data_IF_855634612020
#
_entry.id   IF_855634612020
#
_cell.length_a   1.000
_cell.length_b   1.000
_cell.length_c   1.000
_cell.angle_alpha   90.00
_cell.angle_beta   90.00
_cell.angle_gamma   90.00
#
_symmetry.space_group_name_H-M   'P 1'
#
loop_
_entity.id
_entity.type
_entity.pdbx_description
1 polymer ?
#
# COMPACT_ATOMS: atom_id res chain seq x y z
N UNK A 1 11.48 -9.69 -14.17
CA UNK A 1 10.87 -10.80 -12.93
C UNK A 1 11.54 -10.00 -11.81
N UNK A 2 10.34 -9.11 -11.45
CA UNK A 2 10.26 -8.36 -10.53
C UNK A 2 9.59 -8.37 -9.03
N UNK A 3 8.83 -9.59 -8.68
CA UNK A 3 7.80 -9.56 -7.62
C UNK A 3 8.16 -11.25 -6.68
N UNK A 4 8.98 -10.67 -6.09
CA UNK A 4 9.51 -11.87 -4.82
C UNK A 4 10.07 -10.40 -3.57
N UNK A 5 9.07 -11.41 -3.01
CA UNK A 5 10.00 -10.42 -1.46
C UNK A 5 9.60 -9.25 -1.77
N UNK A 6 9.99 -8.14 -0.98
CA UNK A 6 10.16 -6.97 -0.71
C UNK A 6 11.00 -6.69 -1.86
N UNK A 7 9.88 -5.69 -3.19
CA UNK A 7 10.56 -5.24 -4.30
C UNK A 7 9.49 -3.65 -4.38
N UNK A 8 9.40 -3.36 -5.57
CA UNK A 8 8.74 -2.16 -6.10
C UNK A 8 7.97 -2.83 -7.60
N UNK A 9 7.03 -1.80 -7.93
CA UNK A 9 6.20 -1.92 -9.21
C UNK A 9 6.43 -0.82 -10.15
N UNK A 10 7.15 -0.71 -11.20
CA UNK A 10 7.21 0.35 -11.61
C UNK A 10 5.73 0.44 -12.76
N UNK A 11 5.97 1.89 -13.20
CA UNK A 11 4.35 2.10 -13.83
C UNK A 11 3.71 0.76 -15.01
N UNK A 12 4.96 0.68 -15.77
CA UNK A 12 4.87 -0.51 -16.38
C UNK A 12 4.13 -1.43 -16.19
N UNK A 13 4.17 -2.31 -14.79
CA UNK A 13 3.91 -3.65 -14.07
C UNK A 13 2.05 -3.74 -14.15
N UNK A 14 1.56 -2.54 -14.52
CA UNK A 14 -0.09 -2.42 -14.73
C UNK A 14 -0.21 -1.45 -16.30
N UNK A 15 0.20 -0.70 -17.06
CA UNK A 15 -0.20 0.18 -17.96
C UNK A 15 1.25 -0.08 -19.41
N UNK A 16 0.79 -1.14 -20.02
CA UNK A 16 1.55 -0.60 -21.43
C UNK A 16 1.77 0.22 -21.99
N UNK A 17 3.35 0.45 -22.64
CA UNK A 17 4.13 1.53 -22.82
C UNK A 17 4.55 2.27 -21.89
N UNK A 18 4.23 2.46 -20.61
CA UNK A 18 4.76 2.93 -19.70
C UNK A 18 6.19 2.83 -18.45
N UNK A 19 6.82 3.78 -18.19
CA UNK A 19 8.15 3.55 -17.60
C UNK A 19 8.19 2.39 -16.80
N UNK A 20 9.84 1.77 -17.33
CA UNK A 20 10.40 0.89 -16.87
C UNK A 20 10.80 1.38 -15.15
N UNK A 21 11.50 0.14 -14.79
CA UNK A 21 12.44 0.59 -13.17
C UNK A 21 13.16 1.02 -13.65
N UNK A 22 14.64 0.99 -14.60
CA UNK A 22 15.54 1.81 -15.41
C UNK A 22 15.45 3.28 -15.96
N UNK A 23 13.97 3.36 -15.73
CA UNK A 23 13.51 4.60 -16.30
C UNK A 23 13.11 5.44 -14.88
N UNK A 24 13.35 5.25 -14.00
CA UNK A 24 12.89 5.85 -12.82
C UNK A 24 14.29 6.81 -12.14
N UNK A 25 14.22 8.18 -11.91
CA UNK A 25 15.04 8.99 -11.47
C UNK A 25 15.27 8.84 -10.17
N UNK A 26 16.61 8.80 -9.45
CA UNK A 26 16.94 8.53 -8.45
C UNK A 26 16.33 9.25 -7.09
N UNK A 27 15.45 10.54 -7.54
CA UNK A 27 15.02 11.45 -6.81
C UNK A 27 13.40 10.66 -6.19
N UNK A 28 13.08 9.90 -7.35
CA UNK A 28 12.09 9.38 -7.12
C UNK A 28 12.18 7.78 -6.18
N UNK A 29 13.01 7.73 -5.84
CA UNK A 29 13.47 6.40 -5.17
C UNK A 29 13.62 7.07 -3.08
N UNK A 30 13.87 8.44 -3.11
CA UNK A 30 14.01 8.78 -2.36
C UNK A 30 12.49 9.73 -2.25
N UNK A 31 12.13 9.24 -0.80
CA UNK A 31 11.02 10.47 -0.62
C UNK A 31 10.42 10.27 0.94
N UNK A 32 9.59 11.43 1.39
CA UNK A 32 9.61 11.31 2.24
C UNK A 32 8.56 10.32 3.18
N UNK A 33 8.04 9.81 3.71
CA UNK A 33 7.60 8.35 4.67
C UNK A 33 6.30 8.64 5.26
N UNK A 34 4.84 8.18 4.97
CA UNK A 34 3.95 8.42 6.10
C UNK A 34 3.75 7.03 6.30
N UNK A 35 3.51 6.51 7.66
CA UNK A 35 2.81 5.06 7.91
C UNK A 35 1.70 5.21 8.65
N UNK A 36 0.64 5.00 7.95
CA UNK A 36 -0.42 4.67 8.27
C UNK A 36 -0.55 3.19 8.90
N UNK A 37 -0.90 2.88 10.22
CA UNK A 37 -1.04 2.08 11.06
C UNK A 37 -2.67 1.74 11.60
N UNK A 38 -3.02 0.80 10.76
CA UNK A 38 -3.97 -0.25 10.75
C UNK A 38 -3.39 -1.28 11.42
N UNK A 39 -2.63 -1.65 11.93
CA UNK A 39 -2.32 -3.24 12.39
C UNK A 39 -3.64 -3.46 13.22
N UNK A 40 -4.06 -3.27 14.20
CA UNK A 40 -4.93 -3.44 15.15
C UNK A 40 -6.50 -4.08 14.13
N UNK A 41 -6.55 -3.35 13.02
CA UNK A 41 -8.29 -3.04 12.57
C UNK A 41 -7.66 -4.62 11.42
N UNK A 42 -6.17 -4.89 10.73
CA UNK A 42 -5.83 -5.80 9.85
C UNK A 42 -6.18 -7.17 10.85
N UNK A 43 -5.75 -6.86 12.34
CA UNK A 43 -5.69 -8.23 13.25
C UNK A 43 -7.18 -8.56 13.40
N UNK A 44 -7.98 -7.68 13.88
CA UNK A 44 -9.15 -8.30 13.87
C UNK A 44 -10.17 -8.83 12.64
N UNK A 45 -9.71 -8.01 10.96
CA UNK A 45 -10.71 -8.13 10.38
C UNK A 45 -9.19 -8.37 8.93
N UNK A 46 -9.11 -9.88 8.60
CA UNK A 46 -7.83 -10.00 7.40
C UNK A 46 -8.54 -9.42 5.87
N UNK A 47 -9.55 -8.62 6.08
CA UNK A 47 -10.63 -8.46 4.85
C UNK A 47 -10.41 -6.45 5.04
N UNK A 48 -9.52 -6.45 6.38
CA UNK A 48 -9.77 -4.52 6.42
C UNK A 48 -9.46 -3.89 5.11
N UNK A 49 -10.11 -3.06 4.60
CA UNK A 49 -10.07 -2.07 3.47
C UNK A 49 -9.88 -0.56 3.86
N UNK A 50 -8.72 -0.10 3.70
CA UNK A 50 -8.06 1.82 3.89
C UNK A 50 -9.44 1.97 3.04
N UNK A 51 -10.54 3.20 3.19
CA UNK A 51 -11.17 3.80 2.42
C UNK A 51 -10.87 5.26 2.98
N UNK A 52 -11.03 6.22 2.12
CA UNK A 52 -11.37 7.74 1.86
C UNK A 52 -11.47 8.13 3.47
N UNK A 53 -12.02 7.83 4.26
CA UNK A 53 -12.67 8.13 5.14
C UNK A 53 -11.48 7.74 6.37
N UNK A 54 -10.86 6.84 6.68
CA UNK A 54 -9.77 6.40 7.27
C UNK A 54 -8.51 7.37 7.80
N UNK A 55 -8.36 7.68 5.85
CA UNK A 55 -7.48 8.95 5.76
C UNK A 55 -7.62 10.59 6.09
N UNK A 56 -9.32 10.74 5.67
CA UNK A 56 -9.69 11.88 6.76
C UNK A 56 -9.57 11.96 7.70
N UNK A 57 -9.95 11.21 8.47
CA UNK A 57 -9.95 11.01 10.36
C UNK A 57 -8.43 10.70 10.56
N UNK A 58 -7.20 10.19 10.04
CA UNK A 58 -5.74 10.40 10.09
C UNK A 58 -5.38 11.52 10.03
N UNK A 59 -5.83 12.26 8.46
CA UNK A 59 -5.15 13.89 8.66
C UNK A 59 -5.36 14.76 9.92
N UNK A 60 -7.05 14.46 9.86
CA UNK A 60 -7.33 15.37 11.49
C UNK A 60 -6.57 15.36 12.93
N UNK A 61 -5.96 14.14 13.09
CA UNK A 61 -5.06 14.28 13.79
C UNK A 61 -3.32 14.43 13.94
N UNK A 62 -3.12 14.38 12.18
CA UNK A 62 -1.88 14.19 12.51
C UNK A 62 -1.04 15.34 11.15
N UNK A 63 -1.87 16.24 10.46
CA UNK A 63 -2.18 16.93 9.50
C UNK A 63 -2.16 16.65 8.15
N UNK A 64 -2.35 17.30 7.43
CA UNK A 64 -2.42 16.75 5.56
C UNK A 64 -0.79 16.51 5.09
N UNK A 65 -1.54 15.13 4.51
CA UNK A 65 -0.82 14.17 3.63
C UNK A 65 -0.21 14.96 2.62
N UNK A 66 1.41 15.60 2.25
CA UNK A 66 2.13 16.15 1.71
C UNK A 66 1.94 15.80 0.60
N UNK A 67 2.11 16.31 -0.65
CA UNK A 67 2.27 16.13 -1.92
C UNK A 67 4.16 15.33 -2.23
N UNK A 68 4.15 14.05 -3.30
CA UNK A 68 5.34 13.78 -3.30
C UNK A 68 5.73 12.74 -2.07
N UNK A 69 5.06 12.58 -1.04
CA UNK A 69 5.14 11.50 -0.01
C UNK A 69 4.61 9.93 -0.42
N UNK A 70 5.57 9.23 -0.28
CA UNK A 70 5.05 7.40 -0.14
C UNK A 70 4.53 7.30 0.93
N UNK A 71 3.22 6.73 0.63
CA UNK A 71 2.11 6.56 2.09
C UNK A 71 2.09 4.85 2.03
N UNK A 72 2.75 4.09 3.15
CA UNK A 72 2.52 2.61 3.39
C UNK A 72 1.62 2.29 4.39
N UNK A 73 0.76 1.13 4.01
CA UNK A 73 -0.36 0.98 5.08
C UNK A 73 0.51 -0.23 5.70
N UNK A 74 0.86 0.13 6.93
CA UNK A 74 0.73 -0.84 7.74
C UNK A 74 -0.25 -1.88 8.87
N UNK A 75 0.23 -3.18 8.37
CA UNK A 75 -1.16 -3.89 8.85
C UNK A 75 -0.03 -5.18 9.35
N UNK A 76 0.94 -4.47 9.82
CA UNK A 76 1.91 -6.05 10.56
C UNK A 76 1.75 -7.32 10.11
N UNK A 77 1.53 -7.69 8.43
CA UNK A 77 1.19 -8.68 8.03
C UNK A 77 2.21 -9.65 7.99
N UNK A 78 3.24 -8.73 7.76
CA UNK A 78 5.17 -9.26 7.92
C UNK A 78 5.07 -10.27 8.77
N UNK A 79 4.36 -10.19 9.98
CA UNK A 79 4.68 -11.20 11.06
C UNK A 79 4.09 -12.49 10.64
N UNK A 80 3.14 -13.02 9.46
CA UNK A 80 2.76 -13.95 9.11
C UNK A 80 3.79 -15.38 8.51
N UNK A 81 5.07 -14.46 7.52
CA UNK A 81 6.62 -14.37 7.27
C UNK A 81 7.12 -15.32 8.49
N UNK A 82 7.75 -16.55 7.82
CA UNK A 82 7.71 -17.36 6.66
C UNK A 82 6.77 -18.71 6.58
N UNK A 83 5.90 -18.37 7.34
CA UNK A 83 4.91 -19.41 7.15
C UNK A 83 4.01 -19.01 6.01
N UNK A 84 4.06 -19.80 4.94
CA UNK A 84 3.29 -19.55 3.96
C UNK A 84 2.01 -19.38 3.41
N UNK A 85 1.73 -20.89 4.29
CA UNK A 85 0.03 -20.82 4.40
C UNK A 85 -0.50 -19.68 5.39
N UNK A 86 0.20 -19.21 6.67
CA UNK A 86 -0.72 -17.80 7.36
C UNK A 86 -0.48 -16.41 6.64
N UNK A 87 0.48 -16.10 5.57
CA UNK A 87 1.05 -15.49 4.70
C UNK A 87 -0.07 -15.28 3.90
N UNK A 88 -0.57 -16.23 2.70
CA UNK A 88 -1.16 -16.09 1.93
C UNK A 88 -2.59 -16.17 2.65
N UNK A 89 -3.36 -16.48 3.28
CA UNK A 89 -4.25 -16.57 4.23
C UNK A 89 -5.45 -17.17 3.65
N UNK A 90 -5.30 -18.05 2.51
CA UNK A 90 -6.36 -18.69 1.67
C UNK A 90 -7.61 -19.47 2.45
N UNK A 91 -8.76 -18.84 2.05
CA UNK A 91 -9.94 -19.63 2.37
C UNK A 91 -10.57 -21.07 1.93
N UNK A 92 -11.31 -21.76 1.95
CA UNK A 92 -11.55 -23.25 1.81
C UNK A 92 -11.75 -23.58 0.17
N UNK A 93 -11.95 -22.20 -0.65
CA UNK A 93 -11.94 -21.93 -1.89
C UNK A 93 -11.13 -21.78 -2.82
N UNK A 94 -10.26 -21.39 -1.77
CA UNK A 94 -8.38 -20.83 -2.34
C UNK A 94 -8.39 -19.51 -2.63
N UNK A 95 -9.03 -18.14 -1.72
CA UNK A 95 -9.05 -16.68 -1.94
C UNK A 95 -8.36 -16.42 -1.11
N UNK A 96 -7.51 -15.54 -1.32
CA UNK A 96 -6.67 -14.66 -0.32
C UNK A 96 -8.02 -13.84 0.45
N UNK A 97 -7.38 -14.05 1.58
CA UNK A 97 -7.98 -12.52 2.47
C UNK A 97 -7.20 -11.86 3.04
N UNK A 98 -6.63 -10.42 2.52
CA UNK A 98 -5.51 -9.77 3.11
C UNK A 98 -5.96 -8.45 2.99
N UNK A 99 -5.60 -7.86 3.90
CA UNK A 99 -6.13 -5.83 4.33
C UNK A 99 -5.38 -5.39 3.16
N UNK A 100 -5.85 -4.64 2.76
CA UNK A 100 -5.50 -3.21 1.45
C UNK A 100 -5.99 -2.14 1.41
N UNK A 101 -5.94 -1.59 0.19
CA UNK A 101 -6.54 0.02 -0.15
C UNK A 101 -7.85 -0.18 -0.86
N UNK A 102 -8.34 0.38 -0.24
CA UNK A 102 -9.66 0.83 -1.34
C UNK A 102 -9.30 1.64 -2.14
N UNK A 103 -10.45 1.58 -3.44
CA UNK A 103 -10.20 2.40 -4.64
C UNK A 103 -10.46 4.12 -4.03
N UNK A 104 -11.36 4.51 -3.52
CA UNK A 104 -11.69 5.60 -2.56
C UNK A 104 -10.03 6.15 -1.95
N UNK A 105 -9.75 5.32 -1.56
CA UNK A 105 -8.64 5.57 -0.83
C UNK A 105 -7.77 6.06 -1.74
N UNK A 106 -7.60 5.35 -2.58
CA UNK A 106 -6.22 4.84 -3.60
C UNK A 106 -6.95 6.71 -4.44
N UNK A 107 -7.78 7.01 -5.15
CA UNK A 107 -8.68 8.20 -5.46
C UNK A 107 -7.82 9.28 -5.24
N UNK A 108 -8.20 9.52 -3.82
CA UNK A 108 -7.95 10.57 -2.63
C UNK A 108 -6.43 10.82 -2.83
N UNK A 109 -5.39 9.63 -2.32
CA UNK A 109 -4.10 10.13 -2.22
C UNK A 109 -3.59 10.00 -3.50
N UNK A 110 -3.49 9.72 -4.16
CA UNK A 110 -3.65 9.81 -5.99
C UNK A 110 -3.80 11.26 -6.33
N UNK A 111 -5.11 11.71 -6.76
CA UNK A 111 -5.62 12.55 -7.39
C UNK A 111 -5.59 14.23 -6.94
N UNK A 112 -5.95 13.52 -5.38
CA UNK A 112 -6.27 14.45 -4.40
C UNK A 112 -4.85 15.04 -3.67
N UNK A 113 -4.51 14.63 -2.87
CA UNK A 113 -2.69 14.88 -2.25
C UNK A 113 -1.77 14.70 -3.18
N UNK A 114 -1.56 13.80 -4.32
CA UNK A 114 -0.39 13.87 -5.22
C UNK A 114 0.69 12.99 -4.49
N UNK A 115 0.18 12.03 -3.71
CA UNK A 115 1.20 11.56 -3.23
C UNK A 115 1.97 10.63 -4.43
N UNK A 116 3.06 10.25 -4.34
CA UNK A 116 4.03 10.01 -5.25
C UNK A 116 4.14 8.24 -5.55
N UNK A 117 3.77 7.82 -4.39
CA UNK A 117 3.89 6.04 -4.07
C UNK A 117 2.90 5.47 -3.09
N UNK A 118 2.65 4.18 -3.02
CA UNK A 118 1.84 3.93 -1.65
C UNK A 118 2.81 2.35 -1.69
N UNK A 119 2.35 1.66 -0.87
CA UNK A 119 3.01 0.62 -0.36
C UNK A 119 2.25 -0.16 0.86
N UNK A 120 2.34 -1.38 0.89
CA UNK A 120 1.71 -1.82 2.12
C UNK A 120 2.90 -3.08 2.95
#
# INVERSE_FOLDING_TARGET
VTQYGTHIDAPIHFVENRRYLEELDLKELVLPLIVLDYSKEAAQNSDFIVSRKHLEDWEQQHGRIEAGTFVALRTDWSKRWPDIEKFENKDVDGHQHLPGWGLDALKFLIEERGVKSIGH
#
